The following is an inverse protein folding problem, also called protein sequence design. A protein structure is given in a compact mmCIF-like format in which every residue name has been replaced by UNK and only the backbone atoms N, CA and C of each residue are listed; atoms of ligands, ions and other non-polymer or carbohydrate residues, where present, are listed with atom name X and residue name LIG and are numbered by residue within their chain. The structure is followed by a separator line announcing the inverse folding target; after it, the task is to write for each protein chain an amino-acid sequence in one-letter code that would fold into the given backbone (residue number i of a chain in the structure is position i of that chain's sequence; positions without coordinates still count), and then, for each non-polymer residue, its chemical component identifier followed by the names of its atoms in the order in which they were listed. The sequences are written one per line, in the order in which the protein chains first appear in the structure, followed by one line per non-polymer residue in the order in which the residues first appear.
data_IF_209301067852
#
_entry.id   IF_209301067852
#
_cell.length_a   1.000
_cell.length_b   1.000
_cell.length_c   1.000
_cell.angle_alpha   90.00
_cell.angle_beta   90.00
_cell.angle_gamma   90.00
#
_symmetry.space_group_name_H-M   'P 1'
#
loop_
_entity.id
_entity.type
_entity.pdbx_description
1 polymer ?
#
# COMPACT_ATOMS: atom_id res chain seq x y z
N UNK A 1 -22.89 -9.98 -1.26
CA UNK A 1 -23.09 -9.54 -2.18
C UNK A 1 -22.12 -10.02 -3.58
N UNK A 2 -22.42 -10.93 -4.45
CA UNK A 2 -21.27 -11.44 -5.48
C UNK A 2 -21.30 -10.15 -6.68
N UNK A 3 -20.04 -9.69 -6.06
CA UNK A 3 -19.17 -8.31 -6.51
C UNK A 3 -19.11 -8.82 -8.43
N UNK A 4 -19.31 -7.79 -9.21
CA UNK A 4 -19.51 -8.15 -10.82
C UNK A 4 -18.38 -8.32 -11.36
N UNK A 5 -18.03 -9.03 -12.22
CA UNK A 5 -17.42 -9.22 -13.39
C UNK A 5 -17.95 -9.01 -14.87
N UNK A 6 -16.65 -8.04 -15.58
CA UNK A 6 -16.63 -8.05 -16.83
C UNK A 6 -15.64 -8.15 -17.79
N UNK A 7 -15.99 -8.36 -18.68
CA UNK A 7 -15.08 -9.17 -19.65
C UNK A 7 -14.70 -8.50 -20.66
N UNK A 8 -14.13 -7.68 -21.43
CA UNK A 8 -13.80 -7.19 -22.86
C UNK A 8 -12.51 -7.51 -23.51
N UNK A 9 -13.29 -8.10 -24.84
CA UNK A 9 -12.03 -8.69 -25.97
C UNK A 9 -11.44 -7.64 -27.21
N UNK A 10 -10.67 -7.56 -27.19
CA UNK A 10 -10.03 -7.33 -28.69
C UNK A 10 -10.44 -8.13 -29.98
N UNK A 11 -10.71 -8.14 -31.10
CA UNK A 11 -10.89 -8.75 -32.06
C UNK A 11 -10.39 -8.59 -33.20
N UNK A 12 -9.74 -9.39 -33.98
CA UNK A 12 -8.90 -9.09 -35.63
C UNK A 12 -9.69 -10.20 -36.50
N UNK A 13 -10.55 -9.39 -37.29
CA UNK A 13 -11.79 -10.25 -37.90
C UNK A 13 -12.33 -11.41 -36.84
N UNK A 14 -12.60 -12.35 -37.32
CA UNK A 14 -13.19 -13.55 -36.23
C UNK A 14 -12.28 -14.09 -35.37
N UNK A 15 -11.28 -13.61 -34.81
CA UNK A 15 -10.32 -14.24 -33.59
C UNK A 15 -10.15 -13.43 -32.56
N UNK A 16 -9.96 -14.10 -31.40
CA UNK A 16 -9.96 -12.96 -29.84
C UNK A 16 -8.30 -12.77 -30.54
N UNK A 17 -7.85 -11.42 -30.66
CA UNK A 17 -6.56 -10.91 -30.27
C UNK A 17 -6.01 -10.36 -28.98
N UNK A 18 -6.57 -10.43 -28.30
CA UNK A 18 -6.59 -9.80 -26.73
C UNK A 18 -8.03 -9.82 -25.76
N UNK A 19 -7.79 -9.86 -24.52
CA UNK A 19 -8.86 -9.75 -23.28
C UNK A 19 -8.39 -9.45 -22.14
N UNK A 20 -9.56 -8.75 -21.36
CA UNK A 20 -9.71 -7.94 -20.18
C UNK A 20 -10.36 -8.09 -19.48
N UNK A 21 -10.13 -8.68 -18.05
CA UNK A 21 -11.09 -9.10 -16.73
C UNK A 21 -10.84 -8.52 -15.99
N UNK A 22 -12.23 -7.28 -15.32
CA UNK A 22 -12.49 -6.47 -14.06
C UNK A 22 -13.06 -6.82 -13.32
N UNK A 23 -12.82 -6.67 -11.82
CA UNK A 23 -13.62 -6.96 -10.56
C UNK A 23 -13.55 -5.78 -10.21
N UNK A 24 -15.21 -5.85 -9.78
CA UNK A 24 -15.49 -4.80 -8.53
C UNK A 24 -14.97 -4.70 -7.40
N UNK A 25 -14.54 -3.32 -7.07
CA UNK A 25 -13.67 -3.40 -5.44
C UNK A 25 -13.92 -2.28 -4.72
N UNK A 26 -13.75 -1.98 -3.86
CA UNK A 26 -14.60 -0.99 -2.79
C UNK A 26 -16.01 -0.73 -2.26
N UNK A 27 -16.03 0.31 -1.91
CA UNK A 27 -17.17 0.94 -1.74
C UNK A 27 -17.56 -0.13 -0.19
N UNK A 28 -16.65 -0.03 0.80
CA UNK A 28 -16.79 -0.73 2.21
C UNK A 28 -17.58 0.59 3.12
N UNK A 29 -18.03 0.13 3.65
CA UNK A 29 -18.50 1.18 5.00
C UNK A 29 -17.46 1.26 6.11
N UNK A 30 -17.46 3.03 6.02
CA UNK A 30 -16.24 4.04 6.91
C UNK A 30 -15.69 2.88 7.72
N UNK A 31 -16.41 2.64 8.80
CA UNK A 31 -15.83 1.80 9.80
C UNK A 31 -15.14 0.62 9.36
N UNK A 32 -15.72 -0.03 9.08
CA UNK A 32 -15.05 -1.24 8.60
C UNK A 32 -13.92 -1.03 7.26
N UNK A 33 -13.85 0.44 6.40
CA UNK A 33 -12.64 0.67 6.17
C UNK A 33 -11.08 0.91 6.99
N UNK A 34 -11.84 2.17 7.88
CA UNK A 34 -11.04 2.12 9.50
C UNK A 34 -10.65 1.04 10.00
N UNK A 35 -11.09 -0.11 10.39
CA UNK A 35 -10.98 -1.13 11.10
C UNK A 35 -9.98 -1.77 9.56
N UNK A 36 -9.92 -2.04 8.67
CA UNK A 36 -8.64 -2.61 7.70
C UNK A 36 -7.39 -1.77 7.84
N UNK A 37 -8.06 -0.37 7.96
CA UNK A 37 -6.53 0.58 7.81
C UNK A 37 -5.85 0.35 9.30
N UNK A 38 -6.82 0.12 10.08
CA UNK A 38 -5.92 -0.02 11.82
C UNK A 38 -5.07 -1.46 12.15
N UNK A 39 -5.70 -2.31 10.74
CA UNK A 39 -5.42 -4.03 10.65
C UNK A 39 -6.17 -4.89 11.64
N UNK A 40 -7.50 -4.24 12.40
CA UNK A 40 -8.29 -5.20 12.97
C UNK A 40 -9.13 -6.12 11.85
N UNK A 41 -9.27 -5.93 10.61
CA UNK A 41 -10.07 -6.84 10.19
C UNK A 41 -9.39 -7.09 8.80
N UNK A 42 -9.58 -8.33 8.00
CA UNK A 42 -9.44 -8.85 6.98
C UNK A 42 -10.29 -9.33 6.41
N UNK A 43 -11.28 -8.38 5.30
CA UNK A 43 -12.63 -9.01 4.96
C UNK A 43 -12.09 -10.08 3.67
N UNK A 44 -12.67 -10.72 3.18
CA UNK A 44 -12.65 -11.89 1.75
C UNK A 44 -12.93 -10.52 0.71
N UNK A 45 -12.03 -11.01 -0.51
CA UNK A 45 -11.75 -10.08 -1.89
C UNK A 45 -11.11 -8.88 -1.49
N UNK A 46 -12.03 -7.77 -2.50
CA UNK A 46 -11.34 -6.12 -1.76
C UNK A 46 -9.73 -6.25 -2.17
N UNK A 47 -9.24 -7.03 -3.66
CA UNK A 47 -7.42 -7.26 -3.03
C UNK A 47 -6.76 -5.52 -3.04
N UNK A 48 -7.04 -4.79 -4.47
CA UNK A 48 -6.60 -3.65 -3.50
C UNK A 48 -6.98 -2.45 -3.27
N UNK A 49 -8.25 -2.64 -3.05
CA UNK A 49 -9.12 -1.32 -2.38
C UNK A 49 -8.74 -1.72 -0.62
N UNK A 50 -8.77 -2.77 -0.23
CA UNK A 50 -8.00 -3.06 1.36
C UNK A 50 -7.00 -2.64 1.66
N UNK A 51 -5.77 -3.21 0.64
CA UNK A 51 -4.33 -2.69 0.52
C UNK A 51 -4.08 -1.33 0.47
N UNK A 52 -5.41 -0.57 -0.20
CA UNK A 52 -4.84 0.71 0.10
C UNK A 52 -5.02 1.56 1.57
N UNK A 53 -6.18 0.51 1.85
CA UNK A 53 -6.75 1.10 3.34
C UNK A 53 -5.15 0.41 4.33
N UNK A 54 -4.76 -0.95 4.40
CA UNK A 54 -4.13 -1.16 5.02
C UNK A 54 -2.71 -1.12 4.96
N UNK A 55 -2.31 -0.69 3.48
CA UNK A 55 -0.85 -0.48 3.04
C UNK A 55 -0.59 1.17 3.09
N UNK A 56 -1.82 1.87 2.24
CA UNK A 56 -1.71 3.75 2.40
C UNK A 56 -2.05 4.46 3.48
N UNK A 57 -1.88 5.46 3.43
CA UNK A 57 -1.84 6.24 4.52
C UNK A 57 -3.68 6.41 4.58
N UNK A 58 -4.56 6.83 3.79
CA UNK A 58 -5.97 6.90 4.13
C UNK A 58 -6.47 6.27 4.47
N UNK A 59 -7.06 6.32 5.99
CA UNK A 59 -7.79 5.43 6.46
C UNK A 59 -9.22 4.48 5.97
N UNK A 60 -10.04 6.15 4.79
CA UNK A 60 -11.00 5.86 4.02
C UNK A 60 -10.61 5.49 2.43
N UNK A 61 -9.64 4.95 2.23
CA UNK A 61 -9.28 4.67 0.78
C UNK A 61 -9.91 3.68 -0.14
N UNK A 62 -10.63 2.90 1.26
CA UNK A 62 -11.36 1.50 0.76
C UNK A 62 -13.09 1.62 0.39
N UNK A 63 -13.65 2.95 0.89
CA UNK A 63 -14.43 3.58 0.68
C UNK A 63 -15.17 3.44 -0.48
N UNK A 64 -13.74 4.13 -1.46
CA UNK A 64 -13.51 5.01 -2.60
C UNK A 64 -13.80 3.09 -4.07
N UNK A 65 -14.82 3.21 -4.72
CA UNK A 65 -15.12 2.50 -5.26
C UNK A 65 -14.21 2.32 -6.82
N UNK A 66 -13.50 0.74 -7.41
CA UNK A 66 -12.96 0.99 -8.44
C UNK A 66 -12.99 -0.06 -9.14
N UNK A 67 -12.93 -0.48 -10.66
CA UNK A 67 -12.69 -1.90 -11.21
C UNK A 67 -11.31 -2.26 -11.36
N UNK A 68 -11.13 -3.27 -10.61
CA UNK A 68 -9.14 -3.87 -10.73
C UNK A 68 -9.33 -4.45 -11.64
N UNK A 69 -8.26 -4.97 -12.36
CA UNK A 69 -7.76 -5.47 -13.73
C UNK A 69 -7.30 -6.84 -13.09
N UNK A 70 -8.23 -7.58 -13.10
CA UNK A 70 -7.80 -8.93 -12.63
C UNK A 70 -6.85 -9.60 -13.76
N UNK A 71 -6.96 -9.88 -15.05
CA UNK A 71 -6.50 -10.46 -15.91
C UNK A 71 -6.17 -9.50 -17.64
N UNK A 72 -5.35 -9.17 -17.94
CA UNK A 72 -5.05 -8.62 -19.18
C UNK A 72 -4.26 -9.85 -20.10
N UNK A 73 -4.72 -9.62 -21.57
CA UNK A 73 -3.90 -10.76 -22.45
C UNK A 73 -3.86 -10.33 -23.90
N UNK A 74 -2.72 -10.24 -24.60
CA UNK A 74 -2.59 -9.86 -25.91
C UNK A 74 -2.16 -11.02 -26.59
N UNK A 75 -2.50 -11.72 -27.46
CA UNK A 75 -2.26 -12.59 -28.69
C UNK A 75 -0.63 -12.81 -29.34
N UNK A 76 0.47 -13.56 -29.05
CA UNK A 76 1.62 -13.03 -28.86
C UNK A 76 2.20 -12.28 -30.25
N UNK A 77 1.94 -13.21 -31.44
CA UNK A 77 1.92 -12.20 -32.91
C UNK A 77 1.23 -10.74 -32.57
N UNK A 78 0.44 -10.13 -31.85
CA UNK A 78 -0.26 -9.12 -32.42
C UNK A 78 0.29 -8.00 -30.64
N UNK A 79 1.05 -8.45 -29.92
CA UNK A 79 1.84 -7.96 -29.15
C UNK A 79 2.35 -6.45 -29.51
N UNK A 80 2.39 -5.27 -28.62
CA UNK A 80 2.95 -4.04 -29.48
C UNK A 80 2.30 -2.96 -30.54
N UNK A 81 1.10 -3.81 -31.02
CA UNK A 81 0.35 -2.83 -32.08
C UNK A 81 -0.99 -1.98 -30.99
N UNK A 82 -0.44 -1.49 -29.86
CA UNK A 82 -1.36 -1.13 -29.21
C UNK A 82 -2.75 -1.60 -28.11
N UNK A 83 -2.80 -2.62 -28.79
CA UNK A 83 -4.16 -3.76 -28.74
C UNK A 83 -4.57 -3.57 -26.74
N UNK A 84 -3.11 -3.87 -25.90
CA UNK A 84 -3.47 -3.64 -24.47
C UNK A 84 -3.87 -2.50 -23.98
N UNK A 85 -3.03 -1.10 -24.61
CA UNK A 85 -3.72 -0.05 -24.37
C UNK A 85 -5.51 0.37 -24.88
N UNK A 86 -5.99 -0.06 -25.54
CA UNK A 86 -7.02 -0.16 -26.48
C UNK A 86 -7.98 -0.40 -25.05
N UNK A 87 -7.82 -1.70 -24.58
CA UNK A 87 -8.46 -2.23 -23.96
C UNK A 87 -8.43 -1.83 -22.23
N UNK A 88 -7.36 -1.29 -22.31
CA UNK A 88 -7.42 -0.24 -20.85
C UNK A 88 -7.92 0.88 -21.36
N UNK A 89 -8.32 1.66 -22.13
CA UNK A 89 -9.03 2.65 -22.52
C UNK A 89 -10.46 2.02 -22.81
N UNK A 90 -10.87 1.51 -23.20
CA UNK A 90 -12.31 0.56 -22.89
C UNK A 90 -12.51 0.12 -21.41
N UNK A 91 -11.90 -0.64 -20.79
CA UNK A 91 -12.10 -0.04 -19.53
C UNK A 91 -12.05 0.68 -18.65
N UNK A 92 -11.52 2.63 -18.75
CA UNK A 92 -11.37 3.64 -18.54
C UNK A 92 -13.23 3.93 -18.98
N UNK A 93 -13.75 3.91 -19.59
CA UNK A 93 -14.83 4.22 -20.45
C UNK A 93 -15.49 3.41 -20.07
N UNK A 94 -15.87 2.05 -19.47
CA UNK A 94 -16.72 1.19 -18.68
C UNK A 94 -16.61 1.25 -17.62
N UNK A 95 -15.64 1.80 -16.96
CA UNK A 95 -15.41 2.55 -15.18
C UNK A 95 -15.85 3.82 -14.95
N UNK A 96 -16.24 4.76 -16.22
CA UNK A 96 -16.69 6.21 -15.86
C UNK A 96 -17.37 6.16 -14.56
N UNK A 97 -18.33 5.93 -13.76
CA UNK A 97 -19.14 6.15 -13.19
C UNK A 97 -18.65 5.60 -11.47
N UNK A 98 -17.16 5.71 -11.91
CA UNK A 98 -15.85 4.56 -10.62
C UNK A 98 -14.81 5.77 -10.22
N UNK A 99 -13.97 5.30 -9.03
CA UNK A 99 -13.23 6.26 -8.32
C UNK A 99 -12.12 6.00 -9.25
N UNK A 100 -11.66 4.97 -9.56
CA UNK A 100 -10.43 4.24 -10.06
C UNK A 100 -10.61 3.29 -11.16
N UNK A 101 -9.90 2.60 -12.09
CA UNK A 101 -9.23 1.54 -12.31
C UNK A 101 -7.88 1.20 -11.18
N UNK A 102 -7.89 0.02 -11.39
CA UNK A 102 -6.55 -0.82 -10.23
C UNK A 102 -6.28 -1.75 -11.12
N UNK A 103 -4.40 -2.23 -10.59
CA UNK A 103 -4.08 -3.59 -10.94
C UNK A 103 -3.14 -3.67 -9.81
N UNK A 104 -2.85 -4.76 -9.43
CA UNK A 104 -1.84 -5.16 -8.69
C UNK A 104 -1.09 -6.41 -9.47
N UNK A 105 0.52 -6.43 -9.70
CA UNK A 105 1.28 -7.03 -10.36
C UNK A 105 2.80 -7.59 -9.93
N UNK A 106 3.28 -8.46 -10.07
CA UNK A 106 4.66 -8.32 -9.35
C UNK A 106 5.49 -7.39 -10.47
N UNK A 107 5.83 -6.56 -9.96
CA UNK A 107 6.85 -5.84 -10.57
C UNK A 107 8.44 -5.98 -11.69
N UNK A 108 7.70 -5.41 -12.43
CA UNK A 108 9.06 -5.74 -13.69
C UNK A 108 9.27 -4.34 -14.42
N UNK A 109 10.37 -3.52 -14.77
CA UNK A 109 10.61 -2.36 -15.69
C UNK A 109 9.36 -2.43 -16.49
N UNK A 110 9.21 -3.82 -17.32
CA UNK A 110 8.64 -3.96 -18.47
C UNK A 110 7.45 -3.66 -18.45
N UNK A 111 6.60 -4.14 -17.43
CA UNK A 111 5.48 -4.49 -17.02
C UNK A 111 5.06 -3.18 -16.78
N UNK A 112 5.31 -2.53 -16.00
CA UNK A 112 5.67 -0.81 -14.94
C UNK A 112 5.42 -0.25 -16.37
N UNK A 113 6.26 0.05 -17.27
CA UNK A 113 6.37 0.66 -18.76
C UNK A 113 4.93 0.87 -18.64
N UNK A 114 4.46 -0.43 -19.36
CA UNK A 114 3.05 -1.00 -19.71
C UNK A 114 1.98 0.19 -18.97
N UNK A 115 2.04 -0.05 -17.60
CA UNK A 115 0.92 0.28 -16.81
C UNK A 115 1.08 2.05 -17.34
N UNK A 116 2.46 2.41 -17.23
CA UNK A 116 2.64 4.19 -16.94
C UNK A 116 1.99 4.62 -18.31
N UNK A 117 2.20 4.03 -19.49
CA UNK A 117 2.25 4.69 -21.07
C UNK A 117 0.55 4.73 -20.89
N UNK A 118 -0.57 3.45 -20.07
CA UNK A 118 -1.43 3.41 -19.78
C UNK A 118 -2.18 4.24 -18.94
N UNK A 119 -1.17 5.41 -18.31
CA UNK A 119 -1.83 6.34 -17.70
C UNK A 119 -2.26 5.92 -16.02
N UNK A 120 -1.21 4.53 -15.72
CA UNK A 120 -1.56 4.40 -14.30
C UNK A 120 -0.27 5.17 -13.37
N UNK A 121 -0.67 5.56 -12.34
CA UNK A 121 0.49 5.93 -10.90
C UNK A 121 0.58 4.97 -9.99
N UNK A 122 1.95 4.56 -10.15
CA UNK A 122 1.98 3.40 -9.06
C UNK A 122 2.12 4.41 -7.48
N UNK A 123 1.49 3.38 -6.60
CA UNK A 123 1.01 3.56 -5.55
C UNK A 123 1.76 3.21 -4.44
N UNK A 124 1.82 1.76 -4.35
CA UNK A 124 2.81 0.98 -3.59
C UNK A 124 3.42 -0.19 -4.21
N UNK A 125 4.75 -0.23 -3.89
CA UNK A 125 5.79 -1.39 -3.96
C UNK A 125 5.99 -2.17 -3.04
N UNK A 126 5.79 -3.16 -2.75
CA UNK A 126 5.77 -4.21 -1.75
C UNK A 126 7.45 -4.23 -1.38
N UNK A 127 7.71 -5.10 -0.03
CA UNK A 127 9.37 -5.19 0.50
C UNK A 127 9.09 -7.02 0.68
N UNK A 128 8.40 -7.91 0.20
CA UNK A 128 7.82 -9.10 0.24
C UNK A 128 7.92 -9.74 -1.25
N UNK A 129 8.78 -10.64 -2.01
CA UNK A 129 8.64 -11.10 -3.19
C UNK A 129 7.50 -12.19 -3.40
N UNK A 130 6.44 -12.41 -3.62
CA UNK A 130 5.74 -13.52 -3.79
C UNK A 130 5.89 -14.45 -4.42
N UNK A 131 5.65 -16.10 -3.65
CA UNK A 131 6.25 -17.03 -3.81
C UNK A 131 6.51 -17.74 -5.24
N UNK A 132 5.61 -17.41 -6.23
CA UNK A 132 4.85 -18.02 -6.99
C UNK A 132 5.52 -16.89 -8.04
N UNK A 133 5.91 -15.91 -8.35
CA UNK A 133 6.48 -14.97 -9.21
C UNK A 133 7.86 -14.71 -9.01
N UNK A 134 8.99 -14.76 -7.81
CA UNK A 134 9.66 -14.11 -7.00
C UNK A 134 9.64 -12.93 -6.97
N UNK A 135 8.53 -11.70 -8.14
CA UNK A 135 8.31 -10.71 -7.78
C UNK A 135 7.82 -9.88 -6.65
N UNK A 136 8.46 -8.74 -6.36
CA UNK A 136 7.68 -7.59 -5.25
C UNK A 136 6.50 -7.45 -5.90
N UNK A 137 5.49 -7.18 -5.11
CA UNK A 137 4.31 -7.01 -5.34
C UNK A 137 4.01 -5.31 -5.42
N UNK A 138 3.52 -4.65 -6.96
CA UNK A 138 3.29 -3.26 -7.55
C UNK A 138 1.68 -2.89 -7.50
N UNK A 139 1.39 -2.03 -6.53
CA UNK A 139 -0.23 -1.55 -7.36
C UNK A 139 0.18 -0.60 -7.75
N UNK A 140 -0.91 -0.36 -8.75
CA UNK A 140 -0.81 1.07 -9.39
C UNK A 140 -2.71 1.63 -9.92
N UNK A 141 -2.73 2.73 -9.65
CA UNK A 141 -4.19 3.47 -10.11
C UNK A 141 -4.43 4.33 -11.45
N UNK A 142 -5.55 4.06 -11.88
CA UNK A 142 -5.98 4.76 -13.13
C UNK A 142 -6.95 5.83 -12.34
N UNK A 143 -6.88 6.92 -12.38
CA UNK A 143 -7.89 7.90 -11.66
C UNK A 143 -9.10 8.01 -12.84
N UNK A 144 -10.39 7.90 -12.43
CA UNK A 144 -11.40 7.94 -12.52
C UNK A 144 -12.38 9.35 -12.22
N UNK A 145 -12.05 9.62 -11.44
CA UNK A 145 -13.20 10.83 -10.16
C UNK A 145 -11.99 11.38 -9.92
N UNK A 146 -12.59 12.91 -9.25
CA UNK A 146 -11.54 13.78 -8.62
C UNK A 146 -10.80 13.01 -6.59
N UNK A 147 -12.09 12.40 -6.43
CA UNK A 147 -11.38 11.36 -5.34
C UNK A 147 -10.70 10.19 -5.34
N UNK A 148 -10.57 9.78 -7.11
CA UNK A 148 -9.82 9.13 -7.52
C UNK A 148 -8.32 9.42 -7.60
N UNK A 149 -8.44 10.76 -8.30
CA UNK A 149 -7.41 11.76 -8.31
C UNK A 149 -6.53 11.76 -7.22
N UNK A 150 -7.17 12.36 -6.09
CA UNK A 150 -6.71 12.97 -4.85
C UNK A 150 -5.80 11.65 -4.38
N UNK A 151 -6.49 10.63 -4.28
CA UNK A 151 -5.84 8.80 -3.56
C UNK A 151 -4.98 8.74 -4.23
N UNK A 152 -4.54 8.60 -5.61
CA UNK A 152 -3.61 8.03 -6.78
C UNK A 152 -2.33 9.39 -6.27
N UNK A 153 -2.90 10.65 -5.97
CA UNK A 153 -1.90 11.46 -6.21
C UNK A 153 -1.22 11.68 -4.64
N UNK A 154 -1.87 11.13 -3.71
CA UNK A 154 -1.44 11.26 -1.82
C UNK A 154 -0.74 9.84 -1.91
N UNK A 155 -1.31 8.59 -2.55
CA UNK A 155 -0.39 7.46 -2.35
C UNK A 155 0.84 7.42 -3.22
N UNK A 156 0.91 8.21 -4.52
CA UNK A 156 2.12 7.98 -4.59
C UNK A 156 3.37 9.46 -3.99
N UNK A 157 2.93 10.33 -3.50
CA UNK A 157 3.62 11.25 -2.93
C UNK A 157 4.20 10.63 -1.82
N UNK A 158 3.27 9.56 -1.23
CA UNK A 158 3.65 8.73 0.34
C UNK A 158 4.50 7.82 0.00
N UNK A 159 4.72 6.69 -1.05
CA UNK A 159 5.65 6.32 -1.84
C UNK A 159 6.98 6.58 -2.16
N UNK A 160 6.92 8.15 -2.44
CA UNK A 160 8.11 8.51 -3.06
C UNK A 160 8.65 9.23 -1.47
N UNK A 161 7.88 9.45 -0.66
CA UNK A 161 8.27 10.01 0.53
C UNK A 161 9.08 8.73 1.74
N UNK A 162 8.39 7.42 1.40
CA UNK A 162 8.87 5.83 2.14
C UNK A 162 10.22 5.63 1.44
N UNK A 163 10.01 5.78 0.00
CA UNK A 163 11.39 4.70 -0.92
C UNK A 163 12.69 5.31 -0.60
N UNK A 164 13.09 6.13 0.58
CA UNK A 164 14.19 6.07 0.61
C UNK A 164 14.74 5.12 1.99
N UNK A 165 13.80 4.78 2.69
CA UNK A 165 13.60 4.38 4.15
C UNK A 165 13.23 2.52 3.51
N UNK A 166 12.21 2.30 2.81
CA UNK A 166 12.13 1.15 2.30
C UNK A 166 12.77 0.51 1.23
N UNK A 167 14.17 0.93 0.67
CA UNK A 167 14.84 0.18 -0.71
C UNK A 167 15.47 -0.75 -0.26
N UNK A 168 16.05 -0.99 0.62
CA UNK A 168 17.04 -1.63 1.38
C UNK A 168 16.36 -2.70 2.19
N UNK A 169 15.56 -3.01 1.80
CA UNK A 169 14.46 -3.77 2.24
C UNK A 169 14.06 -5.08 1.47
N UNK A 170 14.79 -4.79 0.07
CA UNK A 170 14.53 -5.17 -1.25
C UNK A 170 15.96 -5.71 -1.79
N UNK A 171 15.73 -7.01 -2.38
CA UNK A 171 17.39 -7.49 -2.91
C UNK A 171 17.58 -6.76 -4.30
N UNK A 172 16.57 -5.53 -4.58
CA UNK A 172 16.58 -5.18 -6.33
C UNK A 172 17.01 -3.51 -5.93
N UNK A 173 17.63 -2.78 -7.24
CA UNK A 173 17.49 -1.42 -7.18
C UNK A 173 16.07 -0.64 -7.49
N UNK A 174 15.78 -0.02 -6.47
CA UNK A 174 14.56 0.73 -6.61
C UNK A 174 14.36 1.48 -8.04
N UNK A 175 13.12 1.68 -8.94
CA UNK A 175 12.94 2.07 -9.96
C UNK A 175 11.91 3.66 -9.36
N UNK A 176 12.26 3.83 -8.37
CA UNK A 176 12.03 5.39 -7.77
C UNK A 176 13.20 6.28 -7.46
N UNK A 177 12.64 7.06 -8.15
CA UNK A 177 13.57 8.25 -7.70
C UNK A 177 14.21 8.37 -5.78
N UNK A 178 15.22 9.00 -5.86
CA UNK A 178 15.73 8.70 -4.25
C UNK A 178 15.27 10.26 -4.02
N UNK A 179 14.80 9.98 -2.73
CA UNK A 179 14.27 11.51 -2.14
C UNK A 179 14.23 11.22 -0.61
N UNK A 180 15.13 11.81 0.47
CA UNK A 180 14.90 11.90 1.54
C UNK A 180 14.11 12.76 2.37
N UNK A 181 12.69 12.30 2.40
CA UNK A 181 12.11 12.52 3.49
C UNK A 181 12.80 13.09 4.57
N UNK A 182 12.30 14.03 4.94
CA UNK A 182 12.65 13.74 6.86
C UNK A 182 11.52 14.58 7.74
N UNK A 183 10.79 15.53 7.24
CA UNK A 183 9.43 16.37 7.71
C UNK A 183 8.21 15.32 8.12
N UNK A 184 8.39 15.10 9.64
CA UNK A 184 7.07 14.48 9.86
C UNK A 184 5.95 14.90 9.98
N UNK A 185 4.91 14.71 9.22
CA UNK A 185 3.59 15.02 8.46
C UNK A 185 2.59 14.87 9.37
N UNK A 186 1.64 15.35 9.27
CA UNK A 186 0.29 15.00 9.99
C UNK A 186 0.37 13.68 9.95
N UNK A 187 -0.02 13.49 8.76
CA UNK A 187 -0.32 11.94 8.18
C UNK A 187 0.88 10.65 8.70
N UNK A 188 1.90 11.30 9.17
CA UNK A 188 3.08 10.12 9.42
C UNK A 188 2.55 9.73 11.37
N UNK A 189 1.81 11.27 11.58
CA UNK A 189 1.06 10.66 12.97
C UNK A 189 0.48 9.74 13.76
N UNK A 190 -0.71 9.77 12.03
CA UNK A 190 -1.08 9.12 12.26
C UNK A 190 -1.06 7.47 11.97
N UNK A 191 -0.11 7.55 11.04
CA UNK A 191 0.36 6.28 10.43
C UNK A 191 1.23 5.17 11.47
N UNK A 192 2.19 6.21 12.58
CA UNK A 192 3.21 6.03 13.81
C UNK A 192 2.21 5.72 14.52
N UNK A 193 0.59 6.30 15.00
CA UNK A 193 -0.06 5.94 15.71
C UNK A 193 -1.16 5.19 15.84
N UNK A 194 -1.47 4.58 14.61
CA UNK A 194 -1.63 2.58 13.90
C UNK A 194 -0.85 1.90 14.44
N UNK A 195 0.69 2.30 14.04
CA UNK A 195 1.72 1.50 14.58
C UNK A 195 1.68 0.83 16.00
N UNK A 196 1.63 2.04 16.78
CA UNK A 196 1.84 1.95 18.07
C UNK A 196 0.70 1.55 18.90
N UNK A 197 -0.32 1.86 18.68
CA UNK A 197 -1.73 1.67 19.31
C UNK A 197 -2.64 0.36 18.42
N UNK A 198 -2.21 0.31 17.26
CA UNK A 198 -3.37 -0.72 16.85
C UNK A 198 -2.36 -1.92 16.33
N UNK A 199 -2.59 -2.40 14.72
CA UNK A 199 -2.22 -3.53 14.11
C UNK A 199 -1.44 -3.70 12.76
N UNK A 200 -1.08 -1.91 12.51
CA UNK A 200 -0.40 -1.68 11.58
C UNK A 200 1.08 -2.30 11.34
N UNK A 201 1.50 -2.77 10.14
CA UNK A 201 3.08 -3.56 10.57
C UNK A 201 4.09 -2.94 10.46
N UNK A 202 4.63 -3.17 10.74
CA UNK A 202 6.37 -2.74 10.73
C UNK A 202 6.63 -2.12 9.36
N UNK A 203 6.65 -2.92 8.34
CA UNK A 203 7.26 -1.92 7.26
C UNK A 203 6.09 -1.28 6.30
N UNK A 204 4.93 -1.01 6.77
CA UNK A 204 4.15 -0.37 6.48
C UNK A 204 4.15 1.28 6.78
N UNK A 205 4.52 1.25 8.21
CA UNK A 205 4.78 2.66 8.84
C UNK A 205 5.90 2.70 9.12
N UNK A 206 7.50 2.01 8.21
CA UNK A 206 8.88 2.08 8.60
C UNK A 206 9.61 3.25 8.16
N UNK A 207 8.84 4.27 6.77
CA UNK A 207 8.87 5.29 6.33
C UNK A 207 8.80 6.75 7.53
N UNK A 208 7.28 6.62 7.88
CA UNK A 208 7.11 7.38 9.10
C UNK A 208 7.80 7.08 10.32
N UNK A 209 7.89 6.14 11.03
CA UNK A 209 8.71 5.53 12.34
C UNK A 209 10.36 6.17 12.01
N UNK A 210 10.82 6.08 10.90
CA UNK A 210 12.05 6.75 10.44
C UNK A 210 12.23 8.14 10.76
N UNK A 211 10.98 8.99 9.87
CA UNK A 211 10.79 10.25 10.07
C UNK A 211 10.64 10.99 11.56
N UNK A 212 10.12 9.95 12.53
CA UNK A 212 9.75 10.49 13.98
C UNK A 212 10.86 10.17 14.86
N UNK A 213 11.87 9.09 14.47
CA UNK A 213 13.38 8.85 15.12
C UNK A 213 14.06 9.37 15.29
N UNK A 214 14.09 10.61 13.95
CA UNK A 214 14.79 11.55 13.33
C UNK A 214 14.35 12.76 14.62
N UNK A 215 13.21 12.83 15.36
CA UNK A 215 12.76 14.31 15.63
C UNK A 215 12.96 13.63 17.62
N UNK A 216 13.22 12.59 17.89
CA UNK A 216 13.74 12.05 19.02
C UNK A 216 14.80 11.40 19.83
N UNK A 217 15.26 11.95 20.84
CA UNK A 217 16.78 11.14 21.33
C UNK A 217 16.67 10.19 22.17
N UNK A 218 15.45 9.93 22.22
CA UNK A 218 15.50 8.66 23.31
C UNK A 218 16.49 7.23 22.45
N UNK A 219 16.68 6.38 22.85
CA UNK A 219 17.42 5.39 22.74
C UNK A 219 16.64 4.77 22.12
N UNK A 220 15.55 3.66 22.47
CA UNK A 220 14.48 3.62 21.37
C UNK A 220 15.55 1.78 20.61
N UNK A 221 15.91 1.04 21.57
CA UNK A 221 16.93 0.04 20.58
C UNK A 221 16.22 -0.72 20.09
N UNK A 222 14.94 -1.50 20.36
CA UNK A 222 14.51 -2.48 19.38
C UNK A 222 13.88 -1.57 18.24
N UNK A 223 13.26 -0.67 18.40
CA UNK A 223 13.08 0.03 16.91
C UNK A 223 14.32 0.46 15.82
N UNK A 224 15.05 1.20 16.61
CA UNK A 224 16.15 1.18 15.92
C UNK A 224 17.25 0.35 14.95
N UNK A 225 17.08 -1.04 16.02
CA UNK A 225 17.49 -2.23 15.28
C UNK A 225 16.44 -2.30 14.07
N UNK A 226 15.56 -2.75 14.45
CA UNK A 226 14.82 -3.15 13.26
C UNK A 226 14.93 -2.40 12.32
N UNK A 227 14.99 -0.78 12.17
CA UNK A 227 14.57 -0.73 11.25
C UNK A 227 15.97 -0.51 10.10
N UNK A 228 16.90 -0.25 11.27
CA UNK A 228 18.06 -0.57 10.33
C UNK A 228 18.44 -1.92 9.73
N UNK A 229 17.77 -3.01 9.87
CA UNK A 229 17.50 -4.01 9.66
C UNK A 229 18.19 -5.31 10.11
N UNK A 230 18.22 -5.30 11.50
CA UNK A 230 19.24 -6.16 12.47
C UNK A 230 18.33 -7.27 12.09
N UNK A 231 18.86 -8.86 12.25
CA UNK A 231 17.59 -9.66 12.65
C UNK A 231 17.60 -10.07 13.66
N UNK A 232 15.73 -10.24 13.72
CA UNK A 232 15.05 -10.62 14.96
C UNK A 232 15.70 -11.33 16.13
N UNK A 233 15.69 -12.40 15.47
CA UNK A 233 16.61 -13.44 16.62
C UNK A 233 17.81 -12.61 17.58
N UNK A 234 18.78 -12.01 16.35
CA UNK A 234 19.50 -11.38 17.17
C UNK A 234 19.16 -10.02 18.21
N UNK A 235 18.20 -9.36 17.65
CA UNK A 235 17.43 -8.18 18.53
C UNK A 235 16.68 -8.78 20.07
N UNK A 236 16.04 -10.04 19.43
CA UNK A 236 15.58 -10.62 20.92
C UNK A 236 16.66 -11.25 22.08
N UNK A 237 17.58 -11.58 21.71
CA UNK A 237 19.09 -11.77 22.13
C UNK A 237 19.35 -10.96 22.82
N UNK A 238 19.59 -9.77 22.27
CA UNK A 238 19.95 -8.86 22.86
C UNK A 238 19.43 -7.73 23.72
N UNK A 239 18.19 -8.08 23.77
CA UNK A 239 17.39 -7.24 25.02
C UNK A 239 16.30 -7.98 25.55
N UNK A 240 16.78 -9.33 25.49
CA UNK A 240 16.22 -10.99 26.62
C UNK A 240 14.87 -10.78 26.57
N UNK A 241 14.64 -10.63 25.48
CA UNK A 241 12.94 -10.80 24.93
C UNK A 241 12.59 -12.35 24.24
N UNK A 242 11.30 -12.65 24.40
CA UNK A 242 11.55 -14.12 24.66
C UNK A 242 10.53 -14.64 23.42
N UNK A 243 11.01 -13.92 21.59
CA UNK A 243 10.91 -13.42 20.66
C UNK A 243 10.10 -13.17 19.74
N UNK A 244 9.94 -13.51 18.67
CA UNK A 244 9.27 -12.54 18.11
C UNK A 244 7.83 -11.21 18.49
N UNK A 245 6.55 -12.05 18.93
CA UNK A 245 6.20 -11.46 19.10
C UNK A 245 5.99 -10.62 20.82
N UNK A 246 6.91 -10.93 21.42
CA UNK A 246 7.56 -9.77 22.29
C UNK A 246 8.15 -8.89 21.64
N UNK A 247 9.09 -9.29 20.81
CA UNK A 247 9.90 -8.03 20.32
C UNK A 247 8.87 -7.21 19.47
N UNK A 248 7.39 -7.23 19.11
CA UNK A 248 6.69 -6.83 18.04
C UNK A 248 5.82 -5.78 19.24
N UNK A 249 5.70 -6.31 20.88
CA UNK A 249 5.46 -5.59 21.65
C UNK A 249 6.05 -4.46 22.23
N UNK A 250 7.41 -5.09 22.06
CA UNK A 250 8.55 -4.08 22.98
C UNK A 250 8.82 -2.80 21.41
N UNK A 251 8.62 -3.05 20.01
CA UNK A 251 8.23 -2.01 19.11
C UNK A 251 7.56 -1.20 19.20
N UNK A 252 6.06 -1.60 19.36
CA UNK A 252 5.05 -0.70 19.41
C UNK A 252 5.22 -0.04 20.89
N UNK A 253 5.46 -0.63 22.10
CA UNK A 253 5.81 0.37 23.01
C UNK A 253 7.09 1.65 22.97
N UNK A 254 8.00 1.47 22.29
CA UNK A 254 8.98 2.27 21.74
C UNK A 254 8.41 3.20 20.68
N UNK A 255 7.75 3.48 19.73
CA UNK A 255 7.05 4.00 18.68
C UNK A 255 6.59 4.45 20.12
N UNK A 256 5.21 4.37 20.57
CA UNK A 256 4.76 5.07 21.51
C UNK A 256 5.08 6.00 22.08
N UNK A 257 6.47 5.39 23.07
CA UNK A 257 7.34 6.49 23.82
C UNK A 257 8.13 7.56 22.71
N UNK A 258 8.05 7.06 21.85
CA UNK A 258 8.52 7.78 20.66
C UNK A 258 7.92 9.28 20.20
N UNK A 259 6.34 9.11 19.84
CA UNK A 259 5.02 10.05 19.90
C UNK A 259 5.32 10.81 20.86
N UNK A 260 4.91 10.11 22.19
CA UNK A 260 4.87 11.01 23.89
C UNK A 260 6.49 11.86 23.64
N UNK A 261 7.06 11.29 23.44
CA UNK A 261 8.42 11.90 23.13
C UNK A 261 8.51 13.43 22.62
N UNK A 262 7.91 13.58 21.55
CA UNK A 262 7.56 14.75 20.88
C UNK A 262 6.30 15.35 21.15
N UNK A 263 5.22 15.04 21.56
CA UNK A 263 4.02 15.35 21.93
C UNK A 263 3.33 14.82 22.54
N UNK A 264 2.95 14.68 23.98
CA UNK A 264 2.41 13.69 25.18
C UNK A 264 0.75 13.70 24.64
N UNK A 265 0.24 15.19 24.46
CA UNK A 265 -0.72 15.59 24.46
C UNK A 265 -1.26 14.74 23.18
N UNK A 266 -0.97 14.87 22.14
CA UNK A 266 -1.42 14.27 20.57
C UNK A 266 -1.09 13.14 20.52
N UNK A 267 -0.27 12.41 21.24
CA UNK A 267 0.04 10.90 21.35
C UNK A 267 -1.22 10.55 21.84
N UNK A 268 -1.29 10.86 22.91
CA UNK A 268 -2.65 10.26 24.01
C UNK A 268 -4.50 10.43 23.13
N UNK A 269 -4.47 11.64 22.48
CA UNK A 269 -5.15 11.93 21.63
C UNK A 269 -5.69 10.92 20.42
N UNK A 270 -4.50 10.36 20.03
CA UNK A 270 -4.06 9.72 18.89
C UNK A 270 -4.39 7.93 19.09
N UNK A 271 -3.74 8.11 20.02
CA UNK A 271 -3.98 6.46 21.38
C UNK A 271 -5.49 6.25 21.33
N UNK A 272 -6.55 7.12 21.88
CA UNK A 272 -7.97 6.94 22.28
C UNK A 272 -8.46 6.80 20.79
N UNK A 273 -8.31 8.15 19.14
CA UNK A 273 -8.67 7.31 18.33
C UNK A 273 -8.23 6.28 17.20
N UNK A 274 -7.21 5.83 17.61
CA UNK A 274 -6.77 4.65 16.82
C UNK A 274 -7.22 3.41 17.67
N UNK A 275 -7.53 3.50 18.87
CA UNK A 275 -8.45 2.02 19.41
C UNK A 275 -9.70 2.00 19.43
N UNK A 276 -10.35 3.29 19.01
CA UNK A 276 -11.96 3.42 19.09
C UNK A 276 -11.94 2.08 17.45
N UNK A 277 -11.25 2.15 16.82
CA UNK A 277 -11.10 2.10 15.14
C UNK A 277 -11.67 -0.15 15.65
N UNK A 278 -11.30 -0.57 16.48
CA UNK A 278 -11.68 -2.09 17.10
C UNK A 278 -12.84 -2.11 16.98
N UNK A 279 -13.95 -0.90 17.69
CA UNK A 279 -15.03 -1.29 17.80
C UNK A 279 -15.50 -0.64 16.35
N UNK A 280 -15.86 -1.40 15.47
CA UNK A 280 -16.65 -1.09 14.02
C UNK A 280 -17.95 -2.38 13.69
#
# INVERSE_FOLDING_TARGET
MRRGSIFTCARSGNRIAGALWLVEEGGLEPSLSQAVWAGYRRPRGNLVAQSLAAHGGSPLAATLTGLRISRIAVHPARQREGLGQRLVAQAASQGAERDYLSVSFGYTPELWRFWQRCGFTLVRLGTHREASSGCYTAMALYPLSEAGQRLASEESARLLRDEFWLRDWRDEPSPLPERKATILSEEDWLEVAGFAFAHRPLLTSAGSLNRLLIRVDLPLPALRARLQQQDETAVCRKLGLSGRKALLVRLREEAAQALSGVNADRANDLRQQVQMLQFF
#
